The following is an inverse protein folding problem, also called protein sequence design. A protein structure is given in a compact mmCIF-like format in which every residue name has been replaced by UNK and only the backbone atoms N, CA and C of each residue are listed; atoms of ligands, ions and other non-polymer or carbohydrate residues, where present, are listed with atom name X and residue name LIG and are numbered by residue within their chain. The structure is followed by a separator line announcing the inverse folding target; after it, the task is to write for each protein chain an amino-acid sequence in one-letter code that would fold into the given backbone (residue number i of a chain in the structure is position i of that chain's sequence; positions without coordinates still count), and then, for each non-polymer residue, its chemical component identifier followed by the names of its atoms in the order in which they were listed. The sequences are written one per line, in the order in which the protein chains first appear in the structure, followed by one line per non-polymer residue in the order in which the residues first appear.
data_IF_630186137826
#
_entry.id   IF_630186137826
#
_cell.length_a   1.000
_cell.length_b   1.000
_cell.length_c   1.000
_cell.angle_alpha   90.00
_cell.angle_beta   90.00
_cell.angle_gamma   90.00
#
_symmetry.space_group_name_H-M   'P 1'
#
loop_
_entity.id
_entity.type
_entity.pdbx_description
1 polymer ?
#
# COMPACT_ATOMS: atom_id res chain seq x y z
N UNK A 1 6.34 12.98 -40.78
CA UNK A 1 5.62 13.77 -39.37
C UNK A 1 5.32 12.73 -38.54
N UNK A 2 5.26 11.86 -38.52
CA UNK A 2 4.80 11.26 -37.59
C UNK A 2 5.69 10.44 -36.48
N UNK A 3 6.75 10.07 -37.04
CA UNK A 3 8.05 10.05 -35.97
C UNK A 3 8.73 10.73 -35.29
N UNK A 4 8.35 11.99 -35.61
CA UNK A 4 8.86 12.76 -34.33
C UNK A 4 7.55 13.16 -33.35
N UNK A 5 6.67 12.71 -33.47
CA UNK A 5 6.20 12.80 -32.24
C UNK A 5 6.39 11.94 -31.19
N UNK A 6 6.63 10.50 -31.77
CA UNK A 6 6.75 9.07 -30.81
C UNK A 6 8.00 9.40 -29.80
N UNK A 7 9.07 10.22 -30.84
CA UNK A 7 10.35 10.38 -30.12
C UNK A 7 9.70 11.71 -29.27
N UNK A 8 9.31 12.47 -29.12
CA UNK A 8 8.68 13.24 -28.20
C UNK A 8 7.78 12.56 -27.08
N UNK A 9 7.28 11.67 -27.36
CA UNK A 9 6.51 10.88 -26.06
C UNK A 9 7.77 10.23 -25.41
N UNK A 10 8.35 9.27 -25.78
CA UNK A 10 9.47 8.66 -25.44
C UNK A 10 10.54 9.48 -24.18
N UNK A 11 11.09 10.70 -25.21
CA UNK A 11 11.21 11.69 -24.20
C UNK A 11 11.01 12.10 -22.96
N UNK A 12 9.68 12.68 -23.00
CA UNK A 12 8.85 13.12 -21.98
C UNK A 12 9.10 11.65 -21.01
N UNK A 13 8.41 10.51 -21.47
CA UNK A 13 8.62 9.35 -20.18
C UNK A 13 9.94 8.98 -19.74
N UNK A 14 10.87 9.13 -20.32
CA UNK A 14 12.20 8.76 -19.56
C UNK A 14 12.62 10.35 -18.50
N UNK A 15 11.90 10.93 -19.38
CA UNK A 15 12.29 12.45 -18.07
C UNK A 15 11.59 12.01 -16.95
N UNK A 16 10.02 11.85 -17.17
CA UNK A 16 9.15 11.91 -16.09
C UNK A 16 9.63 10.48 -15.25
N UNK A 17 10.25 9.52 -15.90
CA UNK A 17 10.92 8.15 -14.86
C UNK A 17 11.68 8.72 -13.77
N UNK A 18 12.60 9.69 -14.58
CA UNK A 18 14.23 9.94 -14.14
C UNK A 18 13.74 10.94 -13.14
N UNK A 19 12.80 11.90 -13.02
CA UNK A 19 12.24 12.42 -12.17
C UNK A 19 11.70 11.51 -10.90
N UNK A 20 10.66 10.64 -11.32
CA UNK A 20 10.68 10.18 -10.23
C UNK A 20 11.40 8.92 -9.31
N UNK A 21 12.83 8.42 -9.81
CA UNK A 21 13.83 8.24 -9.26
C UNK A 21 14.38 9.30 -8.04
N UNK A 22 14.60 10.55 -8.86
CA UNK A 22 15.19 11.53 -7.80
C UNK A 22 14.72 11.39 -6.93
N UNK A 23 13.30 11.79 -6.60
CA UNK A 23 12.18 11.88 -5.73
C UNK A 23 12.65 11.09 -4.93
N UNK A 24 12.16 10.13 -5.40
CA UNK A 24 12.48 8.69 -4.35
C UNK A 24 14.05 8.52 -3.68
N UNK A 25 14.99 8.68 -4.44
CA UNK A 25 16.13 9.10 -3.73
C UNK A 25 16.31 10.36 -3.06
N UNK A 26 15.78 11.60 -3.01
CA UNK A 26 15.58 12.63 -1.96
C UNK A 26 14.86 11.98 -0.71
N UNK A 27 14.03 11.12 -0.66
CA UNK A 27 13.20 10.70 0.55
C UNK A 27 14.11 10.05 1.56
N UNK A 28 13.87 10.57 2.44
CA UNK A 28 14.55 9.81 3.52
C UNK A 28 14.07 8.50 4.29
N UNK A 29 14.94 7.23 3.82
CA UNK A 29 15.19 6.36 4.02
C UNK A 29 14.49 6.03 6.06
N UNK A 30 13.46 5.21 6.00
CA UNK A 30 12.76 5.25 7.50
C UNK A 30 14.46 4.73 7.98
N UNK A 31 14.54 4.84 9.68
CA UNK A 31 14.90 3.80 10.60
C UNK A 31 13.96 2.54 11.37
N UNK A 32 15.30 2.19 11.37
CA UNK A 32 14.53 0.01 11.67
C UNK A 32 13.67 0.79 12.97
N UNK A 33 13.54 1.57 13.76
CA UNK A 33 13.03 1.81 15.15
C UNK A 33 11.73 2.63 14.97
N UNK A 34 11.77 4.06 13.70
CA UNK A 34 10.63 4.22 13.31
C UNK A 34 9.77 3.29 12.37
N UNK A 35 10.43 2.66 11.72
CA UNK A 35 9.47 1.89 11.06
C UNK A 35 8.86 0.28 11.95
N UNK A 36 9.49 0.32 12.99
CA UNK A 36 9.01 -0.64 13.91
C UNK A 36 8.03 -0.27 14.69
N UNK A 37 8.08 1.38 14.95
CA UNK A 37 7.11 1.85 15.73
C UNK A 37 5.53 2.31 15.27
N UNK A 38 5.62 2.34 13.67
CA UNK A 38 4.87 2.34 12.92
C UNK A 38 3.96 0.97 12.98
N UNK A 39 4.59 0.37 12.70
CA UNK A 39 4.40 -1.54 11.81
C UNK A 39 3.97 -1.46 13.08
N UNK A 40 3.93 -1.88 14.53
CA UNK A 40 3.84 -2.36 16.00
C UNK A 40 2.04 -1.36 15.78
N UNK A 41 2.03 -0.10 15.65
CA UNK A 41 0.55 0.66 15.91
C UNK A 41 -0.40 0.26 14.56
N UNK A 42 0.20 -0.02 13.62
CA UNK A 42 -0.26 -0.60 12.22
C UNK A 42 -0.85 -1.76 12.47
N UNK A 43 -0.23 -2.65 12.90
CA UNK A 43 -0.49 -4.32 13.43
C UNK A 43 -1.58 -4.04 14.15
N UNK A 44 -1.86 -3.87 15.29
CA UNK A 44 -2.59 -3.19 16.53
C UNK A 44 -3.84 -2.88 15.84
N UNK A 45 -4.08 -1.88 15.07
CA UNK A 45 -5.01 -1.65 14.39
C UNK A 45 -5.96 -2.60 13.71
N UNK A 46 -4.96 -2.98 12.71
CA UNK A 46 -5.39 -4.44 12.00
C UNK A 46 -6.02 -5.43 12.39
N UNK A 47 -5.13 -5.96 13.92
CA UNK A 47 -5.59 -7.01 14.48
C UNK A 47 -6.81 -6.76 15.24
N UNK A 48 -7.14 -5.24 15.86
CA UNK A 48 -8.47 -4.78 16.36
C UNK A 48 -9.27 -4.87 15.71
N UNK A 49 -9.41 -4.39 14.31
CA UNK A 49 -10.45 -4.26 13.13
C UNK A 49 -10.92 -5.84 12.77
N UNK A 50 -9.89 -6.48 12.72
CA UNK A 50 -9.97 -7.68 11.85
C UNK A 50 -10.67 -8.35 13.31
N UNK A 51 -10.32 -8.83 14.19
CA UNK A 51 -11.13 -9.24 15.53
C UNK A 51 -12.46 -9.49 15.81
N UNK A 52 -12.68 -7.60 15.26
CA UNK A 52 -14.16 -7.41 15.43
C UNK A 52 -14.95 -7.88 14.55
N UNK A 53 -14.79 -7.23 12.88
CA UNK A 53 -15.14 -8.41 12.25
C UNK A 53 -15.13 -9.56 11.87
N UNK A 54 -14.44 -10.44 12.46
CA UNK A 54 -14.21 -11.97 12.73
C UNK A 54 -15.39 -12.09 13.99
N UNK A 55 -15.35 -11.76 14.93
CA UNK A 55 -16.63 -11.81 15.70
C UNK A 55 -18.19 -11.60 14.95
N UNK A 56 -17.98 -10.62 14.18
CA UNK A 56 -19.54 -10.60 13.72
C UNK A 56 -19.62 -11.77 12.41
N UNK A 57 -18.73 -12.16 11.76
CA UNK A 57 -18.80 -13.22 11.39
C UNK A 57 -18.96 -14.54 12.03
N UNK A 58 -18.78 -14.67 12.84
CA UNK A 58 -18.82 -15.44 13.87
C UNK A 58 -20.14 -15.81 14.54
N UNK A 59 -20.90 -14.72 15.08
CA UNK A 59 -21.76 -14.73 15.28
C UNK A 59 -22.69 -14.99 14.61
N UNK A 60 -23.38 -14.10 13.42
CA UNK A 60 -23.78 -13.79 12.22
C UNK A 60 -23.84 -15.29 11.14
N UNK A 61 -22.72 -15.80 11.04
CA UNK A 61 -22.63 -16.65 9.89
C UNK A 61 -22.05 -17.89 10.34
N UNK A 62 -21.41 -18.03 11.34
CA UNK A 62 -20.43 -19.67 11.83
C UNK A 62 -21.36 -20.45 12.73
N UNK A 63 -21.92 -19.48 13.86
CA UNK A 63 -22.74 -19.93 14.87
C UNK A 63 -24.23 -20.71 14.18
N UNK A 64 -24.90 -19.78 13.57
CA UNK A 64 -26.44 -20.18 12.55
C UNK A 64 -25.66 -21.39 11.49
N UNK A 65 -24.79 -21.46 11.11
CA UNK A 65 -24.57 -22.60 9.88
C UNK A 65 -24.32 -23.96 10.64
N UNK A 66 -23.62 -23.71 11.94
CA UNK A 66 -23.44 -24.89 13.07
C UNK A 66 -24.16 -25.44 13.74
N UNK A 67 -25.47 -24.68 13.74
CA UNK A 67 -26.68 -25.10 14.70
C UNK A 67 -27.96 -25.85 13.59
N UNK A 68 -27.54 -25.06 12.36
CA UNK A 68 -28.90 -25.77 11.31
C UNK A 68 -28.27 -26.70 10.79
#
# INVERSE_FOLDING_TARGET
MAEKANALSLENISNTIKQYIRILQLTRKPSNEEFLTISKVAGAGILIIGLIGFLVYLIMVLIPRALL
#
